data_IF_365806985871
#
_entry.id   IF_365806985871
#
_cell.length_a   1.000
_cell.length_b   1.000
_cell.length_c   1.000
_cell.angle_alpha   90.00
_cell.angle_beta   90.00
_cell.angle_gamma   90.00
#
_symmetry.space_group_name_H-M   'P 1'
#
loop_
_entity.id
_entity.type
_entity.pdbx_description
1 polymer ?
#
# COMPACT_ATOMS: atom_id res chain seq x y z
N UNK A 1 -8.85 -1.49 -4.24
CA UNK A 1 -10.35 -2.77 -5.17
C UNK A 1 -9.10 -2.83 -6.24
N UNK A 2 -8.97 -3.94 -6.54
CA UNK A 2 -8.32 -4.54 -7.80
C UNK A 2 -9.54 -5.44 -8.80
N UNK A 3 -8.97 -5.36 -10.50
CA UNK A 3 -9.71 -6.12 -10.87
C UNK A 3 -9.78 -7.62 -10.60
N UNK A 4 -9.25 -8.01 -9.59
CA UNK A 4 -8.60 -9.74 -9.30
C UNK A 4 -9.06 -9.71 -7.69
N UNK A 5 -9.34 -8.55 -7.37
CA UNK A 5 -10.01 -8.53 -5.38
C UNK A 5 -10.55 -7.62 -5.29
N UNK A 6 -11.65 -8.07 -5.27
CA UNK A 6 -12.76 -7.55 -4.86
C UNK A 6 -13.18 -7.12 -3.09
N UNK A 7 -11.86 -6.91 -2.54
CA UNK A 7 -12.19 -6.86 -1.37
C UNK A 7 -12.22 -5.07 -1.60
N UNK A 8 -13.05 -4.55 -0.49
CA UNK A 8 -12.99 -3.06 0.03
C UNK A 8 -11.60 -3.02 0.86
N UNK A 9 -10.92 -2.75 0.47
CA UNK A 9 -9.37 -1.98 1.56
C UNK A 9 -9.10 -0.85 0.67
N UNK A 10 -8.71 -0.18 1.84
CA UNK A 10 -7.44 1.45 1.54
C UNK A 10 -6.00 1.02 1.63
N UNK A 11 -5.66 1.79 1.09
CA UNK A 11 -4.13 1.54 1.24
C UNK A 11 -3.60 1.51 2.39
N UNK A 12 -3.92 1.94 3.59
CA UNK A 12 -3.32 2.38 4.98
C UNK A 12 -3.27 0.61 5.50
N UNK A 13 -2.20 0.43 5.85
CA UNK A 13 -2.13 -0.75 6.50
C UNK A 13 -2.87 -0.89 7.67
N UNK A 14 -3.17 -1.93 8.21
CA UNK A 14 -3.82 -2.02 9.51
C UNK A 14 -3.30 -1.46 10.64
N UNK A 15 -3.56 -0.76 11.40
CA UNK A 15 -3.13 0.16 12.30
C UNK A 15 -2.24 1.29 11.71
N UNK A 16 -1.91 1.49 10.81
CA UNK A 16 -1.46 2.59 9.46
C UNK A 16 -0.38 2.47 9.13
N UNK A 17 0.88 2.94 8.38
CA UNK A 17 2.02 3.20 8.06
C UNK A 17 2.63 3.59 9.59
N UNK A 18 3.72 2.59 10.04
CA UNK A 18 4.68 2.87 11.34
C UNK A 18 5.18 3.76 10.81
N UNK A 19 5.39 5.25 12.02
CA UNK A 19 5.55 6.10 11.94
C UNK A 19 5.47 7.31 10.98
N UNK A 20 4.50 6.97 10.54
CA UNK A 20 3.71 8.04 9.49
C UNK A 20 2.42 8.12 9.70
N UNK A 21 1.48 7.03 9.43
CA UNK A 21 0.00 7.65 10.34
C UNK A 21 -0.81 7.04 9.04
N UNK A 22 -2.19 7.41 8.45
CA UNK A 22 -3.45 7.27 8.09
C UNK A 22 -3.01 7.63 6.85
N UNK A 23 -2.87 7.76 5.25
CA UNK A 23 -3.23 8.23 4.38
C UNK A 23 -4.74 8.40 4.03
N UNK A 24 -4.70 10.13 3.70
CA UNK A 24 -6.32 10.06 3.83
C UNK A 24 -6.38 10.72 2.21
N UNK A 25 -5.24 11.43 1.63
CA UNK A 25 -4.98 11.82 0.36
C UNK A 25 -4.59 11.51 -0.53
N UNK A 26 -4.98 11.93 -1.97
CA UNK A 26 -4.48 11.07 -3.14
C UNK A 26 -3.12 10.86 -3.16
N UNK A 27 -2.71 9.59 -3.70
CA UNK A 27 -1.37 8.86 -3.31
C UNK A 27 -0.76 8.72 -4.59
N UNK A 28 0.52 8.01 -4.49
CA UNK A 28 0.98 7.70 -5.88
C UNK A 28 1.64 6.20 -5.29
N UNK A 29 1.70 4.95 -6.10
CA UNK A 29 2.01 3.90 -5.40
C UNK A 29 3.49 3.91 -6.82
N UNK A 30 4.98 3.91 -5.98
CA UNK A 30 6.36 3.75 -6.62
C UNK A 30 6.97 2.47 -6.64
N UNK A 31 7.44 1.61 -7.95
CA UNK A 31 7.64 0.59 -7.83
C UNK A 31 9.20 0.98 -6.81
N UNK A 32 9.76 -0.07 -5.73
CA UNK A 32 11.00 -0.15 -5.19
C UNK A 32 10.82 0.83 -4.30
N UNK A 33 12.06 1.58 -3.56
CA UNK A 33 12.17 2.68 -2.71
C UNK A 33 12.68 3.73 -2.85
N UNK A 34 12.16 4.78 -2.51
CA UNK A 34 12.47 6.26 -2.48
C UNK A 34 13.48 6.65 -1.47
N UNK A 35 14.31 7.88 -1.88
CA UNK A 35 15.19 8.50 -0.88
C UNK A 35 14.82 9.07 0.39
N UNK A 36 15.19 8.86 1.52
CA UNK A 36 14.90 9.10 3.02
C UNK A 36 13.86 8.46 3.84
N UNK A 37 13.52 8.92 5.08
CA UNK A 37 12.83 8.17 6.10
C UNK A 37 11.89 8.80 5.74
N UNK A 38 10.34 7.79 6.42
CA UNK A 38 9.45 8.37 6.38
C UNK A 38 8.98 9.25 6.68
N UNK A 39 7.74 10.45 6.03
CA UNK A 39 7.66 11.63 6.29
C UNK A 39 8.37 13.03 5.62
N UNK A 40 9.48 12.54 4.65
CA UNK A 40 10.48 13.27 3.74
C UNK A 40 9.19 14.02 2.79
N UNK A 41 9.46 15.41 2.05
CA UNK A 41 8.93 15.66 1.40
C UNK A 41 9.97 15.19 0.27
N UNK A 42 9.07 14.53 -0.94
CA UNK A 42 10.11 14.31 -2.20
C UNK A 42 8.97 15.00 -3.33
N UNK A 43 10.25 15.51 -4.28
CA UNK A 43 9.87 16.84 -5.08
C UNK A 43 9.63 15.30 -6.77
N UNK A 44 8.66 15.19 -6.84
CA UNK A 44 8.98 14.35 -8.45
C UNK A 44 9.08 14.76 -9.59
N UNK A 45 10.04 14.32 -10.24
CA UNK A 45 10.21 15.14 -11.94
C UNK A 45 10.24 14.58 -12.96
N UNK A 46 9.42 14.44 -14.32
CA UNK A 46 9.93 14.07 -15.09
C UNK A 46 10.91 13.47 -15.88
N UNK A 47 11.26 12.39 -16.77
CA UNK A 47 12.53 12.06 -17.27
C UNK A 47 12.66 13.25 -17.73
N UNK A 48 14.25 13.21 -18.09
CA UNK A 48 14.68 14.64 -19.28
C UNK A 48 14.47 13.70 -20.24
N UNK A 49 14.43 12.74 -20.61
CA UNK A 49 14.48 11.87 -22.31
C UNK A 49 13.53 11.08 -21.98
N UNK A 50 12.55 10.64 -23.42
CA UNK A 50 11.46 9.74 -23.33
C UNK A 50 11.98 8.22 -23.24
N UNK A 51 11.57 7.42 -22.02
CA UNK A 51 11.52 6.37 -21.79
C UNK A 51 10.78 5.37 -22.60
N UNK A 52 12.05 4.59 -23.52
CA UNK A 52 11.85 3.56 -24.86
C UNK A 52 12.23 2.21 -24.17
N UNK A 53 12.50 1.98 -23.12
CA UNK A 53 12.90 0.46 -22.59
C UNK A 53 11.59 -0.62 -22.36
N UNK A 54 11.99 -1.75 -22.73
CA UNK A 54 10.46 -2.32 -22.86
C UNK A 54 9.95 -2.40 -21.39
N UNK A 55 10.63 -2.19 -20.37
CA UNK A 55 10.13 -2.19 -18.79
C UNK A 55 9.65 -1.24 -18.76
N UNK A 56 10.01 0.13 -19.22
CA UNK A 56 9.30 1.42 -18.56
C UNK A 56 7.89 1.33 -20.04
N UNK A 57 7.66 0.40 -20.99
CA UNK A 57 6.47 0.57 -21.68
C UNK A 57 5.62 -0.53 -21.38
N UNK A 58 6.22 -1.38 -20.21
CA UNK A 58 5.66 -2.43 -19.41
C UNK A 58 3.85 -2.10 -18.85
N UNK A 59 2.59 -3.09 -19.72
CA UNK A 59 1.81 -2.72 -18.63
C UNK A 59 1.41 -3.09 -17.42
N UNK A 60 1.05 -2.34 -16.39
CA UNK A 60 1.26 -2.54 -15.14
C UNK A 60 -0.39 -3.12 -14.94
N UNK A 61 -0.92 -4.12 -14.53
CA UNK A 61 -1.77 -4.66 -13.94
C UNK A 61 -1.89 -5.61 -12.73
N UNK A 62 -2.04 -4.22 -11.88
CA UNK A 62 -2.20 -5.51 -10.78
C UNK A 62 -3.23 -6.07 -9.94
N UNK A 63 -2.84 -7.18 -8.81
CA UNK A 63 -3.55 -8.41 -9.10
C UNK A 63 -4.36 -8.23 -7.43
N UNK A 64 -2.95 -7.59 -6.30
CA UNK A 64 -3.04 -7.77 -5.07
C UNK A 64 -1.98 -6.74 -4.35
N UNK A 65 -2.95 -6.12 -3.34
CA UNK A 65 -1.62 -5.38 -3.02
C UNK A 65 -2.70 -5.64 -1.48
N UNK A 66 -1.14 -5.56 -0.71
CA UNK A 66 -1.33 -6.09 0.79
C UNK A 66 -1.57 -5.08 1.85
N UNK A 67 -2.28 -4.90 2.71
CA UNK A 67 -2.80 -4.11 3.57
C UNK A 67 -2.27 -4.46 5.26
N UNK A 68 -2.27 -5.86 5.20
CA UNK A 68 -1.96 -6.33 6.30
C UNK A 68 -0.73 -5.52 7.10
N UNK A 69 -0.95 -5.51 8.60
CA UNK A 69 -0.02 -4.72 9.57
C UNK A 69 1.17 -4.72 9.27
N UNK A 70 1.89 -3.58 9.50
CA UNK A 70 3.62 -3.46 9.37
C UNK A 70 3.91 -3.32 10.76
N UNK A 71 3.72 -2.99 11.81
CA UNK A 71 4.00 -2.99 13.00
C UNK A 71 5.23 -4.07 13.64
N UNK A 72 4.68 -5.04 12.92
CA UNK A 72 4.92 -6.77 13.23
C UNK A 72 4.97 -7.70 11.96
N UNK A 73 4.33 -8.88 12.31
CA UNK A 73 3.89 -9.79 11.21
C UNK A 73 2.65 -10.11 10.93
N UNK A 74 2.16 -8.91 9.56
CA UNK A 74 0.57 -8.83 9.21
C UNK A 74 -0.08 -9.92 9.00
N UNK A 75 -1.13 -10.60 9.56
CA UNK A 75 -2.16 -11.85 9.06
C UNK A 75 -3.08 -11.19 8.40
N UNK A 76 -3.73 -10.39 8.53
CA UNK A 76 -4.58 -10.13 8.66
C UNK A 76 -4.99 -9.05 7.25
N UNK A 77 -5.55 -8.62 6.31
CA UNK A 77 -6.06 -7.71 5.77
C UNK A 77 -6.87 -6.67 5.80
N UNK A 78 -8.36 -7.13 6.13
CA UNK A 78 -8.93 -6.20 6.73
C UNK A 78 -9.03 -6.19 8.50
N UNK A 79 -9.88 -5.09 9.07
CA UNK A 79 -10.21 -5.36 10.67
C UNK A 79 -11.08 -6.26 10.63
N UNK A 80 -12.27 -6.46 9.41
CA UNK A 80 -13.18 -7.42 9.57
C UNK A 80 -12.64 -8.91 9.55
N UNK A 81 -12.06 -9.44 8.70
CA UNK A 81 -11.14 -10.56 8.95
C UNK A 81 -10.32 -11.04 10.08
N UNK A 82 -9.95 -10.06 11.05
CA UNK A 82 -9.23 -9.91 12.40
C UNK A 82 -10.04 -10.09 13.48
N UNK A 83 -12.13 -9.68 13.42
CA UNK A 83 -13.01 -9.88 14.09
C UNK A 83 -13.56 -10.75 13.97
N UNK A 84 -13.73 -11.10 12.59
CA UNK A 84 -14.09 -12.50 12.26
C UNK A 84 -13.62 -13.89 12.88
N UNK A 85 -12.32 -13.79 12.59
CA UNK A 85 -11.56 -14.67 13.22
C UNK A 85 -11.10 -15.12 14.47
N UNK A 86 -10.95 -14.04 15.37
CA UNK A 86 -10.85 -13.92 16.85
C UNK A 86 -12.30 -14.57 17.72
N UNK A 87 -13.35 -14.07 16.81
CA UNK A 87 -14.88 -13.95 17.74
C UNK A 87 -15.09 -12.97 19.07
N UNK A 88 -15.77 -13.67 19.88
CA UNK A 88 -15.82 -12.86 21.28
C UNK A 88 -14.92 -12.92 21.77
N UNK A 89 -13.97 -11.97 22.13
CA UNK A 89 -12.96 -11.58 22.87
C UNK A 89 -13.81 -10.88 24.14
N UNK A 90 -12.67 -11.25 25.33
CA UNK A 90 -12.80 -10.74 26.69
C UNK A 90 -13.11 -9.76 26.67
N UNK A 91 -13.53 -8.39 26.99
CA UNK A 91 -13.39 -7.14 27.24
C UNK A 91 -12.29 -6.89 28.41
#
# INVERSE_FOLDING_TARGET
MTDYDRTEKDITPIGGFPHYGVVKEDYLMIKGGCVGPKKRVVTLRQSLLHQTSRVALEEIKLKFIDTSSKFSHGRFQTTQEKAKFYGKLKA
#
